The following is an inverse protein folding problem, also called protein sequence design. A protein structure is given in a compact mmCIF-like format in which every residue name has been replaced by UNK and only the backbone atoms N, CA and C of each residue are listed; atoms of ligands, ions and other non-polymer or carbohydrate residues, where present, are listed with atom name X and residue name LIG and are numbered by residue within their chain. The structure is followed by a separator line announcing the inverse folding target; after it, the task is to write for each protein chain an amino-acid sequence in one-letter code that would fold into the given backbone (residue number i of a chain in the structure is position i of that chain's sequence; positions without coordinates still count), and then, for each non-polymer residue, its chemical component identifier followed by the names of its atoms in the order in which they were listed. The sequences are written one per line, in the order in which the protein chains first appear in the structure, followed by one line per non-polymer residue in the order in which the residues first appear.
data_IF_613137476401
#
_entry.id   IF_613137476401
#
_cell.length_a   1.000
_cell.length_b   1.000
_cell.length_c   1.000
_cell.angle_alpha   90.00
_cell.angle_beta   90.00
_cell.angle_gamma   90.00
#
_symmetry.space_group_name_H-M   'P 1'
#
loop_
_entity.id
_entity.type
_entity.pdbx_description
1 polymer ?
#
# COMPACT_ATOMS: atom_id res chain seq x y z
N UNK A 1 2.53 2.96 -3.95
CA UNK A 1 1.29 2.01 -3.38
C UNK A 1 1.66 1.81 -1.61
N UNK A 2 0.66 2.26 -0.47
CA UNK A 2 1.06 2.30 0.60
C UNK A 2 0.56 1.04 1.23
N UNK A 3 0.99 0.02 2.27
CA UNK A 3 0.13 -0.76 2.89
C UNK A 3 -0.43 0.13 3.79
N UNK A 4 -1.73 -0.32 4.47
CA UNK A 4 -2.55 -0.21 5.10
C UNK A 4 -3.68 -1.17 5.93
N UNK A 5 -4.50 -0.83 6.39
CA UNK A 5 -5.77 -1.73 6.95
C UNK A 5 -7.16 -0.79 7.05
N UNK A 6 -8.11 -1.35 6.39
CA UNK A 6 -9.43 -1.24 6.65
C UNK A 6 -10.17 -1.04 7.47
N UNK A 7 -10.52 0.62 8.03
CA UNK A 7 -11.29 0.53 9.85
C UNK A 7 -12.68 0.21 9.69
N UNK A 8 -13.33 1.14 8.47
CA UNK A 8 -14.24 0.47 8.34
C UNK A 8 -15.18 0.85 6.94
N UNK A 9 -16.07 0.53 6.65
CA UNK A 9 -16.82 0.55 4.85
C UNK A 9 -17.93 1.29 5.20
N UNK A 10 -18.26 2.35 4.26
CA UNK A 10 -19.41 3.37 3.95
C UNK A 10 -19.91 3.62 2.94
N UNK A 11 -21.01 4.08 2.53
CA UNK A 11 -21.75 4.45 0.78
C UNK A 11 -21.89 5.27 1.39
N UNK A 12 -21.07 6.22 -0.17
CA UNK A 12 -21.51 7.91 -0.23
C UNK A 12 -21.32 8.10 -1.88
N UNK A 13 -23.15 8.46 -1.92
CA UNK A 13 -23.67 8.92 -2.92
C UNK A 13 -23.82 7.50 -4.39
N UNK A 14 -24.02 6.39 -3.28
CA UNK A 14 -23.96 5.44 -4.47
C UNK A 14 -22.35 4.84 -4.98
N UNK A 15 -21.29 5.39 -4.06
CA UNK A 15 -20.32 5.16 -4.53
C UNK A 15 -19.79 4.37 -2.74
N UNK A 16 -18.81 3.28 -3.35
CA UNK A 16 -18.55 2.20 -1.94
C UNK A 16 -17.06 3.17 -1.67
N UNK A 17 -16.79 3.41 -0.06
CA UNK A 17 -16.02 4.58 0.65
C UNK A 17 -15.15 3.41 1.80
N UNK A 18 -13.87 3.70 1.94
CA UNK A 18 -13.43 2.82 3.02
C UNK A 18 -12.28 3.63 3.60
N UNK A 19 -12.60 3.53 4.87
CA UNK A 19 -11.63 4.27 5.63
C UNK A 19 -10.58 3.77 5.86
N UNK A 20 -9.42 3.89 5.45
CA UNK A 20 -8.09 2.87 5.61
C UNK A 20 -7.19 3.49 6.77
N UNK A 21 -6.39 3.09 7.57
CA UNK A 21 -5.06 3.81 8.37
C UNK A 21 -3.78 3.51 7.71
N UNK A 22 -3.14 4.09 7.27
CA UNK A 22 -1.67 3.77 6.68
C UNK A 22 -0.91 3.33 7.68
N UNK A 23 0.14 1.90 7.25
CA UNK A 23 0.65 1.67 8.35
C UNK A 23 2.18 2.29 8.10
N UNK A 24 2.62 3.32 7.84
CA UNK A 24 3.87 3.59 7.45
C UNK A 24 3.80 5.78 7.48
N UNK A 25 2.83 5.64 6.99
CA UNK A 25 2.49 7.34 7.01
C UNK A 25 1.44 7.49 8.43
N UNK A 26 2.07 8.95 9.16
CA UNK A 26 1.65 9.01 10.34
C UNK A 26 1.46 11.09 9.90
N UNK A 27 0.50 11.22 10.72
CA UNK A 27 -0.16 13.11 10.82
C UNK A 27 1.10 13.61 11.13
N UNK A 28 2.05 13.37 11.91
CA UNK A 28 3.21 13.83 11.65
C UNK A 28 4.54 13.01 11.61
N UNK A 29 5.42 13.44 10.72
CA UNK A 29 6.56 12.17 10.36
C UNK A 29 7.60 12.32 11.46
N UNK A 30 7.35 13.73 12.21
CA UNK A 30 8.68 13.37 12.98
C UNK A 30 7.83 12.78 14.54
N UNK A 31 6.89 13.04 15.21
CA UNK A 31 6.47 12.43 16.15
C UNK A 31 6.49 10.82 15.96
N UNK A 32 5.87 10.37 14.86
CA UNK A 32 4.70 9.01 14.23
C UNK A 32 4.38 8.86 15.71
N UNK A 33 3.79 9.24 16.12
CA UNK A 33 2.89 8.91 17.06
C UNK A 33 1.30 8.31 16.74
N UNK A 34 1.11 8.89 15.88
CA UNK A 34 -0.45 8.87 15.35
C UNK A 34 -0.56 9.02 13.80
N UNK A 35 -0.74 7.18 13.51
CA UNK A 35 -1.09 7.12 12.23
C UNK A 35 -1.96 8.11 10.41
N UNK A 36 -1.73 8.23 9.80
CA UNK A 36 -3.06 8.85 8.87
C UNK A 36 -3.91 7.88 8.61
N UNK A 37 -5.19 8.62 8.74
CA UNK A 37 -6.28 7.82 8.17
C UNK A 37 -6.79 8.76 7.45
N UNK A 38 -7.26 7.95 6.56
CA UNK A 38 -7.89 8.54 4.86
C UNK A 38 -9.38 7.92 4.36
N UNK A 39 -10.31 8.73 3.93
CA UNK A 39 -11.58 7.86 3.35
C UNK A 39 -11.17 7.88 1.73
N UNK A 40 -10.94 6.43 1.15
CA UNK A 40 -10.85 6.51 -0.13
C UNK A 40 -11.77 5.70 -1.19
N UNK A 41 -12.13 5.86 -2.33
CA UNK A 41 -13.11 4.72 -2.55
C UNK A 41 -12.43 3.13 -2.57
N UNK A 42 -13.53 2.19 -3.01
CA UNK A 42 -12.99 1.37 -2.87
C UNK A 42 -12.16 0.43 -4.05
N UNK A 43 -12.62 1.36 -5.08
CA UNK A 43 -11.36 1.25 -6.40
C UNK A 43 -10.14 1.41 -6.25
N UNK A 44 -9.80 2.15 -5.12
CA UNK A 44 -7.80 2.50 -5.10
C UNK A 44 -7.58 1.80 -3.85
N UNK A 45 -8.38 0.89 -3.38
CA UNK A 45 -7.47 -0.41 -2.61
C UNK A 45 -7.61 -1.67 -3.28
N UNK A 46 -6.16 -2.43 -2.86
CA UNK A 46 -6.18 -3.49 -3.28
C UNK A 46 -6.06 -4.62 -2.01
N UNK A 47 -6.34 -5.75 -1.76
CA UNK A 47 -5.45 -6.82 -0.95
C UNK A 47 -3.99 -7.13 -1.19
N UNK A 48 -3.33 -7.34 0.03
CA UNK A 48 -1.76 -7.24 0.33
C UNK A 48 -1.48 -8.41 -1.21
N UNK A 49 -0.57 -8.22 -1.81
CA UNK A 49 0.04 -9.02 -2.89
C UNK A 49 0.36 -10.72 -2.21
N UNK A 50 -0.32 -11.74 -2.92
CA UNK A 50 0.38 -12.80 -2.11
C UNK A 50 2.00 -13.50 -1.62
N UNK A 51 2.24 -13.72 -0.36
CA UNK A 51 3.76 -14.31 -0.23
C UNK A 51 4.28 -14.93 -1.62
N UNK A 52 6.00 -14.28 -2.03
CA UNK A 52 6.49 -15.20 -2.79
C UNK A 52 6.73 -16.61 -2.54
N UNK A 53 6.73 -17.65 -2.69
CA UNK A 53 6.96 -19.14 -2.24
C UNK A 53 7.66 -19.15 -1.20
N UNK A 54 8.23 -19.31 -0.14
CA UNK A 54 9.53 -19.73 0.74
C UNK A 54 10.20 -20.48 0.31
N UNK A 55 11.37 -20.28 -0.66
CA UNK A 55 12.12 -21.43 -1.37
C UNK A 55 12.38 -20.78 -2.70
N UNK A 56 11.76 -19.93 -3.39
CA UNK A 56 11.93 -19.11 -4.81
C UNK A 56 12.92 -18.45 -4.38
N UNK A 57 14.05 -19.15 -4.79
CA UNK A 57 15.66 -17.49 -5.33
C UNK A 57 14.97 -16.93 -6.45
N UNK A 58 14.39 -15.59 -6.25
CA UNK A 58 13.92 -14.48 -7.36
C UNK A 58 14.89 -13.88 -7.55
N UNK A 59 15.65 -14.30 -8.76
CA UNK A 59 16.59 -13.58 -9.08
C UNK A 59 16.25 -12.47 -10.35
N UNK A 60 16.38 -10.99 -10.17
CA UNK A 60 15.82 -10.14 -11.07
C UNK A 60 16.36 -10.04 -12.33
N UNK A 61 16.13 -9.82 -13.34
CA UNK A 61 16.50 -9.79 -15.14
C UNK A 61 16.57 -8.95 -15.28
N UNK A 62 17.41 -8.09 -16.29
CA UNK A 62 17.57 -6.99 -16.65
C UNK A 62 16.01 -6.52 -17.67
N UNK A 63 15.57 -5.41 -17.36
CA UNK A 63 14.54 -5.03 -17.53
C UNK A 63 12.91 -5.82 -17.00
N UNK A 64 13.09 -6.40 -15.73
CA UNK A 64 12.39 -7.04 -14.65
C UNK A 64 11.27 -5.31 -14.47
N UNK A 65 9.79 -5.68 -14.18
CA UNK A 65 9.17 -4.89 -13.57
C UNK A 65 8.79 -5.16 -12.40
N UNK A 66 9.72 -4.32 -11.58
CA UNK A 66 9.40 -4.39 -10.16
C UNK A 66 8.81 -3.60 -9.19
N UNK A 67 8.27 -4.01 -8.25
CA UNK A 67 7.75 -2.30 -6.90
C UNK A 67 8.96 -2.61 -6.08
N UNK A 68 9.52 -1.65 -6.29
CA UNK A 68 10.70 -1.27 -5.10
C UNK A 68 9.85 -0.35 -3.76
N UNK A 69 10.45 -1.04 -2.60
CA UNK A 69 10.06 -0.37 -1.24
C UNK A 69 10.79 0.99 -1.10
N UNK A 70 10.12 2.30 -1.27
CA UNK A 70 10.67 3.35 -1.22
C UNK A 70 10.02 4.60 -0.60
N UNK A 71 10.53 5.57 0.66
CA UNK A 71 9.64 6.55 0.97
C UNK A 71 8.19 6.09 1.39
N UNK A 72 8.59 5.14 2.32
CA UNK A 72 7.44 4.36 2.74
C UNK A 72 5.97 3.56 2.36
N UNK A 73 6.29 3.38 0.92
CA UNK A 73 5.50 3.18 0.15
C UNK A 73 6.50 1.56 -0.99
N UNK A 74 5.83 1.27 -2.00
CA UNK A 74 5.83 0.48 -3.03
C UNK A 74 5.88 1.30 -4.50
N UNK A 75 7.06 1.31 -5.27
CA UNK A 75 6.76 2.18 -6.23
C UNK A 75 7.13 1.50 -7.79
N UNK A 76 6.57 1.49 -8.25
CA UNK A 76 6.80 0.49 -9.66
C UNK A 76 8.40 1.33 -10.06
N UNK A 77 8.49 0.52 -11.20
CA UNK A 77 10.06 0.39 -11.75
C UNK A 77 10.43 -0.26 -12.76
N UNK A 78 11.76 -0.54 -13.03
CA UNK A 78 11.94 -1.62 -13.94
C UNK A 78 13.49 -1.61 -13.55
N UNK A 79 14.49 -3.04 -13.81
CA UNK A 79 15.48 -3.26 -13.36
C UNK A 79 16.27 -3.03 -14.59
N UNK A 80 17.85 -2.33 -14.28
CA UNK A 80 18.50 -1.73 -15.34
C UNK A 80 20.01 -2.24 -14.73
#
# INVERSE_FOLDING_TARGET
MVSGNVLKTDMLNGVEMVRVEYSTLFLDKKKKTKRLQENVSSDRIRPQQPFEKLGERLSFELMDKVEAYHNDGWCSGQVE
#
